data_IF_338935240162
#
_entry.id   IF_338935240162
#
_cell.length_a   1.000
_cell.length_b   1.000
_cell.length_c   1.000
_cell.angle_alpha   90.00
_cell.angle_beta   90.00
_cell.angle_gamma   90.00
#
_symmetry.space_group_name_H-M   'P 1'
#
loop_
_entity.id
_entity.type
_entity.pdbx_description
1 polymer ?
#
# COMPACT_ATOMS: atom_id res chain seq x y z
N UNK A 1 -10.23 -52.03 17.44
CA UNK A 1 -10.86 -51.75 19.02
C UNK A 1 -10.42 -50.82 19.75
N UNK A 2 -10.85 -49.48 20.33
CA UNK A 2 -10.82 -49.02 21.45
C UNK A 2 -10.05 -49.22 22.37
N UNK A 3 -9.32 -48.31 23.11
CA UNK A 3 -9.69 -47.09 23.46
C UNK A 3 -8.49 -46.36 24.15
N UNK A 4 -8.05 -45.02 24.37
CA UNK A 4 -7.95 -43.91 25.61
C UNK A 4 -7.83 -44.39 26.59
N UNK A 5 -6.96 -43.61 27.65
CA UNK A 5 -6.90 -42.38 28.02
C UNK A 5 -6.38 -42.10 29.14
N UNK A 6 -5.68 -40.81 29.47
CA UNK A 6 -5.76 -39.98 30.81
C UNK A 6 -3.92 -40.75 31.25
N UNK A 7 -3.45 -39.24 31.33
CA UNK A 7 -3.38 -38.26 31.99
C UNK A 7 -3.93 -38.27 33.57
N UNK A 8 -2.35 -37.97 34.77
CA UNK A 8 -2.60 -36.79 35.02
C UNK A 8 -1.71 -36.81 36.32
N UNK A 9 -0.45 -35.84 36.37
CA UNK A 9 0.57 -35.40 37.46
C UNK A 9 -0.56 -34.25 38.26
N UNK A 10 -0.89 -34.35 39.48
CA UNK A 10 -0.58 -33.49 41.09
C UNK A 10 -0.32 -33.27 42.21
N UNK A 11 0.51 -33.06 42.84
CA UNK A 11 0.75 -32.52 44.06
C UNK A 11 0.11 -33.31 44.93
N UNK A 12 0.93 -33.24 46.23
CA UNK A 12 0.62 -32.88 47.68
C UNK A 12 1.41 -33.91 48.87
N UNK A 13 2.11 -33.16 49.37
CA UNK A 13 2.64 -33.18 50.87
C UNK A 13 3.38 -34.68 51.07
N UNK A 14 4.39 -34.29 52.25
CA UNK A 14 4.65 -33.85 53.02
C UNK A 14 5.51 -33.96 54.07
N UNK A 15 6.17 -33.41 55.49
CA UNK A 15 6.86 -33.94 56.15
C UNK A 15 8.54 -34.12 56.41
N UNK A 16 9.02 -32.92 57.41
CA UNK A 16 10.94 -33.33 57.82
C UNK A 16 11.19 -31.95 58.15
N UNK A 17 11.40 -32.03 59.43
CA UNK A 17 11.26 -30.96 60.42
C UNK A 17 12.99 -31.01 60.84
N UNK A 18 13.61 -29.94 61.24
CA UNK A 18 13.89 -29.88 62.56
C UNK A 18 14.71 -28.52 63.05
N UNK A 19 15.10 -27.65 64.30
CA UNK A 19 14.42 -26.71 64.77
C UNK A 19 16.12 -26.27 65.06
N UNK A 20 15.94 -24.91 65.13
CA UNK A 20 17.11 -24.00 66.26
C UNK A 20 16.61 -22.67 66.68
N UNK A 21 16.59 -22.35 67.77
CA UNK A 21 15.76 -21.32 68.34
C UNK A 21 16.75 -19.91 68.94
N UNK A 22 16.22 -19.26 69.02
CA UNK A 22 16.39 -17.57 69.69
C UNK A 22 16.43 -16.24 69.17
N UNK A 23 14.86 -15.44 69.07
CA UNK A 23 14.75 -14.69 70.53
C UNK A 23 15.14 -13.33 69.67
N UNK A 24 13.84 -13.05 69.56
CA UNK A 24 13.22 -11.22 69.85
C UNK A 24 13.85 -10.03 70.31
N UNK A 25 13.40 -9.26 69.68
CA UNK A 25 13.15 -7.82 70.08
C UNK A 25 12.15 -6.99 69.28
N UNK A 26 11.03 -6.57 69.53
CA UNK A 26 10.17 -5.55 69.51
C UNK A 26 10.29 -3.94 68.67
N UNK A 27 9.29 -3.81 67.52
CA UNK A 27 8.21 -2.58 67.71
C UNK A 27 8.75 -1.11 67.13
N UNK A 28 7.63 -0.12 67.22
CA UNK A 28 7.78 0.37 65.85
C UNK A 28 8.08 2.05 65.78
N UNK A 29 6.88 2.40 64.98
CA UNK A 29 7.77 3.90 64.41
C UNK A 29 7.28 5.52 64.72
N UNK A 30 7.85 6.35 63.60
CA UNK A 30 6.77 7.02 63.16
C UNK A 30 6.82 7.74 62.04
N UNK A 31 5.38 8.07 61.20
CA UNK A 31 4.93 8.62 60.34
C UNK A 31 5.39 10.46 60.52
N UNK A 32 5.44 11.06 59.42
CA UNK A 32 5.51 12.61 59.32
C UNK A 32 4.68 13.12 57.63
N UNK A 33 3.33 13.39 57.62
CA UNK A 33 2.91 14.16 56.72
C UNK A 33 3.48 15.66 56.96
N UNK A 34 3.40 16.78 55.88
CA UNK A 34 3.30 18.14 55.87
C UNK A 34 2.71 18.36 54.38
N UNK A 35 1.60 18.90 53.93
CA UNK A 35 1.28 19.38 52.80
C UNK A 35 1.58 21.22 53.32
N UNK A 36 2.29 21.33 52.31
CA UNK A 36 1.94 23.36 51.58
C UNK A 36 1.62 23.30 50.17
N UNK A 37 0.77 24.19 50.26
CA UNK A 37 0.02 24.84 49.34
C UNK A 37 0.67 26.53 48.80
N UNK A 38 0.80 26.64 47.70
CA UNK A 38 0.78 27.55 46.90
C UNK A 38 2.12 28.42 46.44
N UNK A 39 2.51 28.85 45.74
CA UNK A 39 2.33 30.47 45.09
C UNK A 39 2.94 30.48 43.31
N UNK A 40 2.21 31.10 42.84
CA UNK A 40 3.46 31.96 41.19
C UNK A 40 4.83 32.30 41.37
N UNK A 41 5.40 32.45 41.21
CA UNK A 41 6.38 33.28 40.41
C UNK A 41 6.95 33.07 39.02
N UNK A 42 6.82 33.53 38.01
CA UNK A 42 7.63 33.78 36.72
C UNK A 42 9.13 34.06 37.07
N UNK A 43 10.53 33.69 36.44
CA UNK A 43 11.60 33.68 36.25
C UNK A 43 12.20 33.21 34.68
N UNK A 44 11.81 34.59 34.20
CA UNK A 44 12.60 35.40 33.41
C UNK A 44 13.98 34.94 33.19
N UNK A 45 14.58 33.98 32.21
CA UNK A 45 16.04 34.06 31.52
C UNK A 45 16.24 34.73 30.47
N UNK A 46 16.81 35.97 30.81
CA UNK A 46 17.38 37.08 29.58
C UNK A 46 19.00 36.90 29.25
N UNK A 47 19.56 36.68 28.54
CA UNK A 47 20.63 36.50 27.47
C UNK A 47 21.00 36.62 26.06
N UNK A 48 21.18 37.68 25.91
CA UNK A 48 21.38 38.17 24.88
C UNK A 48 22.07 37.78 23.90
N UNK A 49 21.30 37.98 22.14
CA UNK A 49 21.50 38.72 21.21
C UNK A 49 22.89 39.52 20.74
N UNK A 50 22.85 39.02 19.80
CA UNK A 50 24.18 39.56 18.56
C UNK A 50 24.47 38.31 17.73
N UNK A 51 24.57 38.03 16.22
CA UNK A 51 23.98 39.63 15.75
C UNK A 51 23.79 38.41 13.80
N UNK A 52 23.03 38.45 13.17
CA UNK A 52 22.92 38.20 11.72
C UNK A 52 22.75 36.75 11.87
N UNK A 53 21.48 36.73 11.69
CA UNK A 53 20.54 35.82 10.92
C UNK A 53 19.68 35.62 10.11
N UNK A 54 19.44 35.26 8.84
CA UNK A 54 17.81 35.59 8.30
C UNK A 54 16.80 34.79 8.72
N UNK A 55 15.84 36.08 8.77
CA UNK A 55 14.63 35.67 8.98
C UNK A 55 13.63 34.90 7.90
N UNK A 56 14.12 33.47 8.24
CA UNK A 56 13.73 32.07 7.42
C UNK A 56 12.12 32.42 7.15
N UNK A 57 11.48 32.39 6.67
CA UNK A 57 9.92 32.58 6.82
C UNK A 57 9.76 30.87 6.61
N UNK A 58 9.25 30.90 7.62
CA UNK A 58 8.78 29.37 8.28
C UNK A 58 7.16 29.41 7.25
N UNK A 59 7.07 28.41 6.17
CA UNK A 59 5.99 27.64 5.65
C UNK A 59 5.45 26.55 6.54
N UNK A 60 4.27 26.75 7.14
CA UNK A 60 3.46 25.42 7.90
C UNK A 60 3.76 24.60 7.12
N UNK A 61 3.58 24.46 5.96
CA UNK A 61 3.55 23.25 4.87
C UNK A 61 4.77 22.32 5.13
N UNK A 62 6.02 22.63 5.35
CA UNK A 62 7.44 22.68 5.37
C UNK A 62 7.71 21.74 6.95
N UNK A 63 6.99 21.30 7.60
CA UNK A 63 6.92 20.67 8.75
C UNK A 63 6.94 19.22 8.41
N UNK A 64 8.16 18.23 8.29
CA UNK A 64 7.79 17.00 8.55
C UNK A 64 6.90 16.54 9.83
N UNK A 65 5.48 15.60 9.68
CA UNK A 65 4.23 15.57 11.04
C UNK A 65 5.19 14.25 12.10
N UNK A 66 5.72 15.35 12.51
CA UNK A 66 6.14 14.51 14.35
C UNK A 66 5.76 13.49 14.36
N UNK A 67 6.44 12.63 14.62
CA UNK A 67 6.10 11.10 14.57
C UNK A 67 5.24 10.63 16.30
N UNK A 68 4.59 11.75 16.37
CA UNK A 68 3.72 11.42 17.99
C UNK A 68 2.55 11.03 17.71
N UNK A 69 2.23 9.99 17.58
CA UNK A 69 1.04 9.76 18.10
C UNK A 69 -0.06 10.00 19.24
N UNK A 70 -0.92 11.34 18.55
CA UNK A 70 -1.75 11.56 19.56
C UNK A 70 -2.99 11.99 18.94
N UNK A 71 -3.98 11.00 18.92
CA UNK A 71 -5.09 11.30 18.51
C UNK A 71 -5.81 12.76 19.41
N UNK A 72 -6.69 13.37 18.88
CA UNK A 72 -7.12 14.71 19.35
C UNK A 72 -6.27 16.00 18.97
N UNK A 73 -6.41 16.21 17.56
CA UNK A 73 -6.89 17.29 17.11
C UNK A 73 -7.66 17.91 15.71
N UNK A 74 -8.57 17.72 16.37
CA UNK A 74 -10.49 18.25 15.84
C UNK A 74 -9.50 19.89 15.33
N UNK A 75 -8.92 20.02 13.38
CA UNK A 75 -8.52 21.11 13.05
C UNK A 75 -7.98 21.13 12.03
N UNK A 76 -9.29 20.48 11.67
CA UNK A 76 -8.70 21.27 9.72
C UNK A 76 -8.02 21.01 9.17
N UNK A 77 -7.33 20.03 9.00
CA UNK A 77 -6.00 19.89 7.57
C UNK A 77 -6.44 18.60 7.27
N UNK A 78 -5.70 18.50 6.17
CA UNK A 78 -6.27 17.39 4.78
C UNK A 78 -6.02 16.21 5.38
N UNK A 79 -7.09 15.29 4.61
CA UNK A 79 -6.69 13.85 4.92
C UNK A 79 -5.30 13.17 5.04
N UNK A 80 -4.87 12.81 6.18
CA UNK A 80 -3.33 12.62 6.89
C UNK A 80 -2.85 10.51 5.87
N UNK A 81 -1.88 10.72 6.07
CA UNK A 81 -1.32 9.42 5.25
C UNK A 81 -1.19 8.52 5.96
N UNK A 82 -1.77 7.10 5.98
CA UNK A 82 -1.67 5.69 6.70
C UNK A 82 0.35 5.89 7.01
N UNK A 83 0.41 5.46 8.54
CA UNK A 83 1.63 5.14 9.00
C UNK A 83 2.22 4.19 8.11
N UNK A 84 1.88 2.71 7.62
CA UNK A 84 1.85 2.35 6.73
C UNK A 84 1.83 2.42 5.11
N UNK A 85 2.75 2.19 4.25
CA UNK A 85 2.35 2.17 3.21
C UNK A 85 1.71 0.62 2.96
N UNK A 86 1.10 0.16 1.59
CA UNK A 86 0.55 -0.83 1.17
C UNK A 86 2.00 -2.47 0.72
N UNK A 87 2.91 -1.76 0.43
CA UNK A 87 3.95 -2.80 0.65
C UNK A 87 4.55 -2.94 1.98
N UNK A 88 4.76 -1.90 2.83
CA UNK A 88 4.89 -2.45 4.13
C UNK A 88 3.58 -3.55 4.75
N UNK A 89 2.39 -3.47 4.30
CA UNK A 89 1.61 -4.16 4.57
C UNK A 89 1.21 -5.48 4.41
N UNK A 90 1.64 -5.60 3.26
CA UNK A 90 1.61 -7.29 2.12
C UNK A 90 2.52 -7.62 2.88
N UNK A 91 4.15 -6.75 3.12
CA UNK A 91 5.71 -7.26 3.68
C UNK A 91 5.10 -7.89 5.21
N UNK A 92 4.28 -7.28 6.19
CA UNK A 92 3.87 -8.00 7.15
C UNK A 92 3.16 -9.07 7.40
N UNK A 93 2.32 -8.99 6.61
CA UNK A 93 1.20 -10.25 6.27
C UNK A 93 2.07 -11.39 6.17
N UNK A 94 2.75 -11.42 4.87
CA UNK A 94 3.51 -12.67 5.20
C UNK A 94 5.05 -13.05 5.99
N UNK A 95 5.15 -11.45 7.15
CA UNK A 95 6.28 -12.42 7.90
C UNK A 95 5.80 -13.17 9.01
N UNK A 96 6.63 -14.25 9.52
CA UNK A 96 6.61 -14.85 10.68
C UNK A 96 6.77 -14.19 11.89
N UNK A 97 5.98 -13.72 13.22
CA UNK A 97 6.22 -12.91 13.89
C UNK A 97 7.20 -13.25 15.38
N UNK A 98 7.51 -14.55 15.15
CA UNK A 98 8.81 -14.88 16.04
C UNK A 98 9.99 -14.52 15.15
N UNK A 99 10.05 -14.95 14.25
CA UNK A 99 11.27 -15.05 13.35
C UNK A 99 11.95 -14.10 12.50
N UNK A 100 11.08 -13.51 12.26
CA UNK A 100 11.28 -12.32 11.13
C UNK A 100 12.13 -12.46 9.93
N UNK A 101 11.39 -13.86 9.17
CA UNK A 101 11.29 -14.08 7.84
C UNK A 101 9.89 -14.07 7.20
N UNK A 102 10.27 -14.05 6.01
CA UNK A 102 8.62 -13.90 5.60
C UNK A 102 8.31 -15.66 5.54
N UNK A 103 6.99 -16.01 5.55
CA UNK A 103 6.75 -17.69 5.25
C UNK A 103 7.19 -18.37 4.03
N UNK A 104 7.42 -17.49 3.22
CA UNK A 104 7.36 -17.47 1.47
C UNK A 104 8.09 -16.35 0.92
N UNK A 105 8.75 -16.31 0.05
CA UNK A 105 9.43 -15.40 -0.61
C UNK A 105 9.29 -15.98 -2.09
N UNK A 106 8.67 -15.80 -3.08
CA UNK A 106 8.37 -15.72 -4.08
C UNK A 106 8.15 -14.55 -5.14
N UNK A 107 7.99 -15.07 -6.81
CA UNK A 107 8.37 -14.03 -7.39
C UNK A 107 7.13 -13.19 -7.41
N UNK A 108 5.63 -13.79 -7.21
CA UNK A 108 4.14 -13.34 -6.88
C UNK A 108 4.26 -12.02 -5.89
N UNK A 109 4.77 -12.46 -4.67
CA UNK A 109 5.34 -11.33 -3.74
C UNK A 109 6.16 -10.31 -4.32
N UNK A 110 6.87 -10.75 -4.94
CA UNK A 110 7.96 -9.59 -5.71
C UNK A 110 7.14 -8.59 -6.32
N UNK A 111 6.54 -9.21 -7.84
CA UNK A 111 5.64 -8.55 -8.76
C UNK A 111 4.46 -8.05 -8.25
N UNK A 112 4.15 -8.54 -6.79
CA UNK A 112 2.90 -7.69 -6.34
C UNK A 112 3.21 -6.40 -5.39
N UNK A 113 4.56 -6.28 -4.98
CA UNK A 113 4.89 -5.22 -4.46
C UNK A 113 5.41 -4.22 -5.34
N UNK A 114 6.12 -4.60 -6.86
CA UNK A 114 5.75 -2.90 -7.61
C UNK A 114 4.63 -2.40 -8.34
N UNK A 115 3.47 -3.49 -8.22
CA UNK A 115 2.27 -3.01 -8.02
C UNK A 115 1.89 -2.04 -7.50
N UNK A 116 2.16 -2.39 -5.94
CA UNK A 116 1.72 -1.80 -4.73
C UNK A 116 2.88 -0.25 -4.89
N UNK A 117 3.48 -0.41 -5.60
CA UNK A 117 4.32 0.83 -5.44
C UNK A 117 4.25 1.88 -6.30
N UNK A 118 3.08 1.42 -7.65
CA UNK A 118 2.81 2.74 -8.19
C UNK A 118 1.25 2.61 -7.48
N UNK A 119 0.57 1.87 -7.14
CA UNK A 119 -0.59 2.15 -6.59
C UNK A 119 -1.00 3.48 -5.49
N UNK A 120 0.57 3.41 -4.47
CA UNK A 120 1.05 4.43 -3.41
C UNK A 120 1.23 5.44 -4.15
N UNK A 121 2.15 5.14 -4.91
CA UNK A 121 2.65 7.19 -5.74
C UNK A 121 1.04 7.61 -6.30
N UNK A 122 -0.02 6.60 -7.32
CA UNK A 122 -0.84 7.32 -7.84
C UNK A 122 -1.59 7.98 -6.30
N UNK A 123 -2.38 7.08 -5.46
CA UNK A 123 -3.11 6.83 -4.34
C UNK A 123 -2.20 8.74 -3.27
N UNK A 124 -0.50 8.89 -3.36
CA UNK A 124 -0.46 10.16 -3.41
C UNK A 124 -0.35 11.29 -4.01
N UNK A 125 -1.04 10.56 -4.96
CA UNK A 125 -0.99 11.64 -6.29
C UNK A 125 0.35 12.17 -6.84
N UNK A 126 1.70 11.31 -7.07
CA UNK A 126 2.69 11.82 -7.50
C UNK A 126 2.86 11.29 -8.97
N UNK A 127 1.83 10.33 -9.35
CA UNK A 127 1.45 9.64 -11.01
C UNK A 127 0.19 9.62 -11.18
N UNK A 128 -0.24 10.03 -12.56
CA UNK A 128 -1.59 9.88 -12.82
C UNK A 128 -1.30 9.25 -13.92
N UNK A 129 -2.27 8.68 -14.75
CA UNK A 129 -2.06 8.27 -16.59
C UNK A 129 -1.87 9.70 -16.94
N UNK A 130 -1.45 9.57 -18.29
CA UNK A 130 -1.64 10.55 -19.13
C UNK A 130 -2.63 11.12 -19.57
N UNK A 131 -3.20 12.39 -19.49
CA UNK A 131 -4.31 12.89 -19.91
C UNK A 131 -4.31 13.37 -22.06
N UNK A 132 -4.69 11.87 -22.63
CA UNK A 132 -4.92 11.17 -23.48
C UNK A 132 -6.12 12.30 -24.10
N UNK A 133 -5.76 13.18 -24.87
CA UNK A 133 -7.64 13.03 -25.78
C UNK A 133 -8.29 12.06 -26.05
N UNK A 134 -9.38 12.05 -25.80
CA UNK A 134 -10.77 10.86 -25.80
C UNK A 134 -10.45 9.81 -27.49
N UNK A 135 -9.56 9.76 -28.49
CA UNK A 135 -9.65 8.95 -29.30
C UNK A 135 -8.25 7.77 -28.87
N UNK A 136 -7.45 8.15 -28.04
CA UNK A 136 -6.20 7.33 -27.39
C UNK A 136 -6.88 6.08 -26.12
N UNK A 137 -7.57 6.95 -25.31
CA UNK A 137 -8.61 5.78 -24.52
C UNK A 137 -9.24 5.01 -25.14
N UNK A 138 -9.79 5.22 -26.21
CA UNK A 138 -10.76 4.16 -26.31
C UNK A 138 -9.89 2.93 -27.80
N UNK A 139 -8.22 3.74 -28.05
CA UNK A 139 -7.40 2.61 -28.97
C UNK A 139 -6.76 1.96 -27.79
N UNK A 140 -6.13 2.42 -26.39
CA UNK A 140 -5.74 1.40 -25.80
C UNK A 140 -6.05 0.22 -25.19
N UNK A 141 -5.96 -0.89 -25.88
CA UNK A 141 -7.22 -2.07 -25.44
C UNK A 141 -7.23 -2.76 -24.17
N UNK A 142 -6.36 -2.25 -23.43
CA UNK A 142 -6.53 -2.48 -21.78
C UNK A 142 -6.10 -1.58 -21.02
N UNK A 143 -6.03 -1.22 -19.68
CA UNK A 143 -5.62 -0.41 -18.83
C UNK A 143 -4.34 -0.34 -18.28
N UNK A 144 -4.23 -1.67 -18.20
CA UNK A 144 -2.48 -2.03 -18.35
C UNK A 144 -1.30 -1.42 -19.23
N UNK A 145 -1.83 -1.09 -20.93
CA UNK A 145 -1.24 -0.62 -21.72
C UNK A 145 -1.47 1.35 -21.82
N UNK A 146 -1.84 1.78 -20.87
CA UNK A 146 -2.10 3.30 -20.87
C UNK A 146 -1.11 3.78 -19.83
N UNK A 147 -0.10 5.03 -20.68
CA UNK A 147 0.85 5.81 -20.38
C UNK A 147 0.44 6.55 -18.97
N UNK A 148 1.57 6.48 -18.42
CA UNK A 148 1.83 7.21 -17.49
C UNK A 148 2.76 8.37 -16.92
N UNK A 149 2.43 9.85 -16.52
CA UNK A 149 2.94 10.64 -16.24
C UNK A 149 3.52 10.77 -14.83
N UNK A 150 4.59 11.52 -14.43
CA UNK A 150 4.37 12.33 -13.01
C UNK A 150 3.96 13.45 -13.49
N UNK A 151 3.35 13.64 -12.05
CA UNK A 151 2.39 14.83 -12.31
C UNK A 151 2.59 16.00 -11.22
N UNK A 152 3.71 15.20 -9.47
CA UNK A 152 4.08 15.47 -8.45
C UNK A 152 5.53 14.57 -8.43
N UNK A 153 6.23 15.99 -7.99
CA UNK A 153 7.81 15.67 -7.72
C UNK A 153 8.05 15.56 -5.84
N UNK A 154 7.08 15.95 -5.71
CA UNK A 154 7.92 15.82 -4.24
C UNK A 154 7.95 14.58 -3.94
N UNK A 155 9.04 14.16 -3.22
CA UNK A 155 9.23 13.72 -2.04
C UNK A 155 8.26 12.67 -0.97
N UNK A 156 7.81 11.76 -0.99
CA UNK A 156 7.26 10.86 -0.36
C UNK A 156 8.12 10.82 1.14
N UNK A 157 9.20 10.70 1.04
CA UNK A 157 9.89 10.21 2.23
C UNK A 157 10.29 8.69 2.30
N UNK A 158 9.44 8.07 1.41
CA UNK A 158 9.54 6.58 1.66
C UNK A 158 10.59 6.14 -0.14
N UNK A 159 12.23 5.50 0.47
CA UNK A 159 13.36 5.66 -0.29
C UNK A 159 12.80 5.36 -1.35
N UNK A 160 11.73 3.87 -1.45
CA UNK A 160 11.77 3.13 -2.81
C UNK A 160 11.21 3.97 -3.48
N UNK A 161 9.71 4.67 -3.28
CA UNK A 161 9.00 5.31 -3.87
C UNK A 161 9.62 6.42 -4.58
N UNK A 162 10.60 7.24 -3.73
CA UNK A 162 11.25 7.98 -4.38
C UNK A 162 12.51 8.05 -5.65
N UNK A 163 13.07 6.49 -5.13
CA UNK A 163 13.75 5.97 -6.43
C UNK A 163 12.77 6.27 -7.50
N UNK A 164 11.76 5.26 -7.40
CA UNK A 164 10.88 5.22 -8.79
C UNK A 164 10.34 6.12 -9.38
N UNK A 165 10.18 6.94 -8.32
CA UNK A 165 9.33 8.75 -8.67
C UNK A 165 10.64 9.22 -9.55
N UNK A 166 11.77 8.92 -9.40
CA UNK A 166 13.22 9.35 -10.01
C UNK A 166 13.29 9.00 -11.15
N UNK A 167 13.24 7.98 -11.40
CA UNK A 167 14.06 7.14 -12.41
C UNK A 167 12.48 7.46 -13.58
N UNK A 168 10.94 7.28 -12.87
CA UNK A 168 9.82 7.97 -13.84
C UNK A 168 10.15 9.18 -14.68
N UNK A 169 10.41 10.40 -14.00
CA UNK A 169 11.25 11.92 -14.03
C UNK A 169 12.06 11.34 -15.15
N UNK A 170 13.07 10.75 -14.69
CA UNK A 170 14.41 10.98 -15.70
C UNK A 170 13.54 10.19 -17.06
N UNK A 171 13.05 9.24 -17.42
CA UNK A 171 12.62 8.78 -18.78
C UNK A 171 12.15 9.57 -19.61
N UNK A 172 10.91 10.58 -18.96
CA UNK A 172 9.59 11.69 -19.37
C UNK A 172 11.24 13.11 -19.19
N UNK A 173 11.42 13.29 -18.99
CA UNK A 173 12.15 14.63 -18.58
C UNK A 173 13.13 14.06 -20.27
N UNK A 174 13.20 15.65 -21.38
CA UNK A 174 14.12 15.48 -22.45
C UNK A 174 15.31 15.18 -22.59
N UNK A 175 16.30 15.07 -22.75
CA UNK A 175 17.30 14.84 -22.53
C UNK A 175 18.32 16.27 -22.62
N UNK A 176 19.05 16.42 -21.65
CA UNK A 176 19.78 17.40 -21.34
C UNK A 176 20.87 17.72 -22.29
N UNK A 177 20.06 18.16 -23.97
CA UNK A 177 21.32 18.71 -24.91
C UNK A 177 20.92 18.45 -26.53
N UNK A 178 19.72 19.24 -26.59
CA UNK A 178 19.17 19.47 -27.93
C UNK A 178 20.70 20.61 -28.33
N UNK A 179 21.70 20.58 -29.18
CA UNK A 179 22.86 21.10 -29.51
C UNK A 179 21.65 21.71 -30.40
N UNK A 180 21.40 23.29 -30.53
CA UNK A 180 21.25 24.19 -31.65
C UNK A 180 21.72 24.22 -32.91
N UNK A 181 21.55 23.19 -33.54
CA UNK A 181 21.81 22.85 -34.44
C UNK A 181 22.42 24.41 -35.44
N UNK A 182 23.63 24.93 -35.50
CA UNK A 182 23.43 26.62 -36.04
C UNK A 182 23.04 26.53 -37.74
N UNK A 183 22.96 24.96 -38.35
CA UNK A 183 22.87 25.55 -39.58
C UNK A 183 21.20 25.35 -40.04
N UNK A 184 20.42 25.49 -38.93
CA UNK A 184 19.30 26.14 -39.24
C UNK A 184 18.74 27.31 -39.47
N UNK A 185 19.28 27.85 -40.51
CA UNK A 185 19.57 28.97 -41.12
C UNK A 185 19.16 29.02 -42.93
N UNK A 186 17.90 29.31 -42.78
CA UNK A 186 17.54 29.85 -44.28
C UNK A 186 17.97 29.53 -45.25
N UNK A 187 17.02 28.79 -46.00
CA UNK A 187 17.09 28.63 -47.26
C UNK A 187 15.74 28.53 -48.07
N UNK A 188 14.81 29.93 -48.22
CA UNK A 188 14.08 30.28 -49.00
C UNK A 188 14.74 29.98 -50.63
N UNK A 189 14.39 29.29 -51.38
CA UNK A 189 14.09 29.66 -52.85
C UNK A 189 13.61 28.48 -53.80
N UNK A 190 12.34 28.67 -54.06
CA UNK A 190 11.75 28.25 -55.11
C UNK A 190 12.35 26.78 -56.59
N UNK A 191 11.31 26.14 -56.27
CA UNK A 191 11.35 25.16 -57.48
C UNK A 191 10.83 23.94 -57.63
N UNK A 192 9.50 23.74 -57.66
CA UNK A 192 9.18 22.10 -58.43
C UNK A 192 8.22 21.55 -58.05
N UNK A 193 7.24 20.70 -58.59
CA UNK A 193 5.88 20.22 -58.31
C UNK A 193 6.54 18.70 -58.62
N UNK A 194 6.64 17.80 -57.54
CA UNK A 194 6.02 16.65 -57.69
C UNK A 194 5.21 15.55 -56.28
N UNK A 195 4.16 15.10 -56.10
CA UNK A 195 3.79 14.69 -55.21
C UNK A 195 3.65 13.05 -56.12
N UNK A 196 3.57 11.77 -55.53
CA UNK A 196 3.36 11.32 -54.43
C UNK A 196 3.58 10.72 -53.44
N UNK A 197 3.83 10.25 -52.26
CA UNK A 197 3.18 9.25 -51.65
C UNK A 197 2.90 9.60 -49.62
N UNK A 198 2.09 8.58 -49.71
CA UNK A 198 1.48 8.60 -48.31
C UNK A 198 2.67 8.09 -47.36
N UNK A 199 2.85 9.04 -46.43
CA UNK A 199 3.56 8.65 -45.07
C UNK A 199 2.92 9.64 -44.08
N UNK A 200 1.96 9.21 -43.10
CA UNK A 200 1.45 10.29 -42.10
C UNK A 200 2.93 10.57 -40.99
N UNK A 201 3.37 11.49 -41.27
CA UNK A 201 4.29 11.71 -39.99
C UNK A 201 3.18 13.08 -39.24
N UNK A 202 2.61 12.48 -38.13
CA UNK A 202 2.45 13.20 -37.27
C UNK A 202 3.44 14.31 -36.53
N UNK A 203 3.42 15.77 -36.29
CA UNK A 203 3.81 17.02 -35.82
C UNK A 203 5.05 16.41 -34.88
N UNK A 204 5.83 17.11 -35.02
CA UNK A 204 6.89 17.32 -34.42
C UNK A 204 6.38 18.36 -33.11
N UNK A 205 5.98 18.18 -31.62
CA UNK A 205 5.51 18.65 -30.88
C UNK A 205 6.88 19.00 -29.56
N UNK A 206 7.02 19.82 -28.73
CA UNK A 206 8.18 19.99 -28.11
C UNK A 206 8.89 18.44 -27.75
N UNK A 207 10.02 18.00 -27.76
CA UNK A 207 10.34 16.69 -27.48
C UNK A 207 9.96 16.36 -25.58
N UNK A 208 8.80 15.91 -25.39
CA UNK A 208 8.80 15.65 -23.72
C UNK A 208 9.56 13.64 -24.40
N UNK A 209 10.15 13.93 -22.76
CA UNK A 209 10.87 12.40 -22.78
C UNK A 209 9.72 10.75 -23.25
N UNK A 210 10.22 10.08 -22.96
CA UNK A 210 9.44 8.97 -23.58
C UNK A 210 8.46 8.77 -21.92
N UNK A 211 7.10 8.25 -22.19
CA UNK A 211 5.94 7.94 -21.22
C UNK A 211 6.06 6.35 -21.59
N UNK A 212 6.25 5.31 -20.77
CA UNK A 212 5.82 4.08 -20.73
C UNK A 212 4.42 3.58 -20.22
N UNK A 213 4.06 2.31 -20.58
CA UNK A 213 2.95 1.64 -20.31
C UNK A 213 2.58 1.26 -18.38
N UNK A 214 1.65 1.23 -18.12
CA UNK A 214 1.31 0.60 -16.23
C UNK A 214 2.31 -0.98 -16.62
N UNK A 215 1.76 -1.88 -16.95
CA UNK A 215 3.03 -2.67 -17.50
C UNK A 215 4.13 -2.83 -17.96
N UNK A 216 4.58 -1.80 -18.55
CA UNK A 216 6.00 -1.54 -18.96
C UNK A 216 6.92 -1.35 -17.52
N UNK A 217 6.04 -0.38 -16.23
CA UNK A 217 6.26 -0.11 -15.49
C UNK A 217 6.57 -0.82 -14.54
N UNK A 218 5.86 -1.96 -14.46
CA UNK A 218 5.79 -2.89 -12.86
C UNK A 218 6.71 -4.24 -13.96
N UNK A 219 7.13 -4.34 -15.30
CA UNK A 219 7.96 -5.41 -15.69
C UNK A 219 9.35 -4.82 -15.39
N UNK A 220 9.55 -3.74 -16.06
CA UNK A 220 11.02 -2.79 -15.75
C UNK A 220 11.34 -3.14 -14.13
N UNK A 221 10.37 -2.43 -12.96
CA UNK A 221 10.91 -2.63 -11.45
C UNK A 221 10.86 -4.08 -11.14
N UNK A 222 10.82 -5.12 -11.69
CA UNK A 222 10.55 -6.24 -11.38
C UNK A 222 11.83 -6.61 -12.10
N UNK A 223 12.28 -6.74 -13.31
CA UNK A 223 13.70 -6.67 -13.68
C UNK A 223 12.97 -8.12 -14.54
N UNK A 224 11.84 -7.92 -15.47
CA UNK A 224 10.77 -8.96 -16.19
C UNK A 224 10.97 -8.44 -17.52
N UNK A 225 11.80 -7.57 -17.92
CA UNK A 225 12.07 -6.91 -19.49
C UNK A 225 13.53 -7.24 -19.92
N UNK A 226 13.41 -7.76 -21.44
CA UNK A 226 14.08 -8.22 -22.09
C UNK A 226 14.71 -7.45 -22.27
N UNK A 227 14.68 -5.69 -22.21
CA UNK A 227 15.64 -4.39 -22.46
C UNK A 227 16.75 -4.06 -21.73
N UNK A 228 17.59 -4.42 -22.61
CA UNK A 228 18.87 -4.37 -21.86
C UNK A 228 19.47 -2.82 -21.75
N UNK A 229 18.80 -1.82 -22.30
CA UNK A 229 18.96 -0.82 -22.06
C UNK A 229 18.52 0.09 -20.94
N UNK A 230 17.60 -0.71 -20.23
CA UNK A 230 16.19 -0.43 -19.04
C UNK A 230 16.50 -1.21 -18.08
N UNK A 231 17.65 -2.13 -18.09
CA UNK A 231 18.28 -2.87 -17.34
C UNK A 231 18.68 -2.76 -15.93
N UNK A 232 18.25 -1.22 -15.75
CA UNK A 232 19.30 -0.32 -14.14
C UNK A 232 17.56 0.09 -13.75
N UNK A 233 16.06 -0.30 -14.15
CA UNK A 233 15.22 0.10 -13.31
C UNK A 233 14.66 -0.98 -12.22
N UNK A 234 15.27 -2.21 -12.79
CA UNK A 234 15.03 -3.32 -11.77
C UNK A 234 15.28 -2.67 -10.20
N UNK A 235 14.22 -2.57 -9.34
CA UNK A 235 14.70 -2.43 -7.98
C UNK A 235 15.14 -3.97 -7.21
N UNK A 236 16.37 -3.03 -6.36
CA UNK A 236 17.03 -4.19 -5.46
C UNK A 236 17.02 -3.91 -4.31
N UNK A 237 17.07 -5.18 -3.74
CA UNK A 237 16.49 -5.47 -2.45
C UNK A 237 15.49 -4.62 -1.25
N UNK A 238 14.45 -5.13 -1.95
CA UNK A 238 12.96 -4.25 -2.05
C UNK A 238 12.71 -4.81 -0.55
N UNK A 239 12.99 -6.56 -0.01
CA UNK A 239 12.39 -6.54 0.51
C UNK A 239 13.39 -5.85 2.34
N UNK A 240 14.45 -6.13 2.23
CA UNK A 240 15.54 -5.23 2.97
C UNK A 240 15.11 -3.83 3.49
N UNK A 241 14.70 -3.29 2.34
CA UNK A 241 14.36 -1.67 2.71
C UNK A 241 12.98 -1.80 3.05
N UNK A 242 12.48 -2.35 3.02
CA UNK A 242 10.92 -2.76 3.40
C UNK A 242 11.05 -2.90 4.71
N UNK A 243 11.52 -3.86 4.80
CA UNK A 243 11.84 -4.15 6.65
C UNK A 243 12.35 -3.52 7.08
N UNK A 244 13.49 -2.75 6.65
CA UNK A 244 14.03 -1.44 7.41
C UNK A 244 13.43 -0.35 7.62
N UNK A 245 12.42 -0.01 6.78
CA UNK A 245 11.78 1.35 7.09
C UNK A 245 10.21 0.76 8.10
N UNK A 246 9.81 -0.43 8.36
CA UNK A 246 9.19 -1.08 9.19
C UNK A 246 10.17 -1.32 10.69
N UNK A 247 11.49 -1.24 10.83
CA UNK A 247 12.05 -1.08 11.76
C UNK A 247 12.05 0.44 12.26
N UNK A 248 12.46 0.85 11.04
CA UNK A 248 12.28 2.85 11.73
C UNK A 248 11.10 3.04 12.18
N UNK A 249 10.01 2.47 11.72
CA UNK A 249 8.80 2.72 12.56
C UNK A 249 8.35 2.01 13.85
N UNK A 250 9.44 1.32 13.70
CA UNK A 250 8.66 0.51 15.33
C UNK A 250 8.11 -0.67 15.45
N UNK A 251 7.68 -0.95 14.13
CA UNK A 251 6.69 -2.21 13.95
C UNK A 251 7.73 -3.71 13.90
N UNK A 252 9.00 -3.64 13.80
CA UNK A 252 9.38 -4.95 13.34
C UNK A 252 10.92 -4.40 14.61
N UNK A 253 11.47 -5.42 15.12
CA UNK A 253 12.65 -4.94 16.19
C UNK A 253 14.03 -5.52 15.08
N UNK A 254 15.10 -5.08 15.61
CA UNK A 254 16.32 -5.78 14.90
C UNK A 254 17.03 -6.66 16.04
N UNK A 255 17.09 -7.82 15.84
CA UNK A 255 18.04 -9.15 16.82
C UNK A 255 18.59 -9.72 16.28
N UNK A 256 19.82 -9.72 16.99
CA UNK A 256 21.13 -10.48 16.47
C UNK A 256 21.02 -11.77 16.56
N UNK A 257 21.12 -12.96 15.81
CA UNK A 257 20.28 -14.52 16.01
C UNK A 257 21.85 -14.85 16.23
N UNK A 258 22.86 -15.73 17.04
CA UNK A 258 23.94 -16.49 16.79
C UNK A 258 23.64 -17.69 16.45
N UNK A 259 24.44 -17.96 15.26
CA UNK A 259 24.38 -19.48 14.73
C UNK A 259 26.33 -19.73 14.97
N UNK A 260 25.82 -21.35 14.55
CA UNK A 260 27.58 -22.03 15.01
C UNK A 260 28.69 -21.16 14.37
N UNK A 261 28.58 -20.85 13.13
CA UNK A 261 29.40 -20.50 12.55
C UNK A 261 29.05 -18.64 11.89
N UNK A 262 28.25 -18.34 12.37
CA UNK A 262 27.81 -16.88 11.75
C UNK A 262 26.44 -16.12 12.92
N UNK A 263 26.82 -14.52 12.83
CA UNK A 263 25.54 -14.26 13.18
C UNK A 263 24.83 -13.75 12.32
N UNK A 264 23.44 -13.65 12.09
CA UNK A 264 22.37 -13.06 11.41
C UNK A 264 21.60 -12.14 12.06
N UNK A 265 21.24 -11.05 11.18
CA UNK A 265 20.29 -9.84 11.40
C UNK A 265 18.72 -10.31 11.19
N UNK A 266 17.77 -10.61 12.28
CA UNK A 266 16.46 -11.43 11.97
C UNK A 266 15.50 -9.72 12.48
N UNK A 267 14.38 -9.70 11.88
CA UNK A 267 13.59 -8.72 11.75
C UNK A 267 12.01 -9.09 12.58
N UNK A 268 12.05 -9.73 13.70
CA UNK A 268 11.10 -10.17 14.47
C UNK A 268 9.92 -8.90 14.68
N UNK A 269 9.09 -9.41 14.68
CA UNK A 269 7.45 -8.63 15.08
C UNK A 269 7.53 -7.52 16.37
N UNK A 270 7.74 -6.64 16.89
CA UNK A 270 8.06 -5.77 17.84
C UNK A 270 6.46 -5.02 18.66
N UNK A 271 5.89 -4.73 17.05
CA UNK A 271 4.20 -4.49 17.62
C UNK A 271 3.48 -5.57 17.47
N UNK A 272 3.22 -6.42 17.54
CA UNK A 272 2.08 -7.31 17.30
C UNK A 272 0.60 -6.83 17.36
N UNK A 273 0.13 -5.81 17.85
CA UNK A 273 -1.37 -4.99 17.86
C UNK A 273 -1.11 -4.46 15.73
N UNK A 274 -0.53 -3.64 15.63
CA UNK A 274 -0.35 -3.60 14.17
C UNK A 274 -0.65 -4.51 13.03
N UNK A 275 -0.02 -5.77 12.83
CA UNK A 275 -0.66 -6.75 12.68
C UNK A 275 -1.87 -7.17 12.90
N UNK A 276 -2.35 -7.42 13.97
CA UNK A 276 -3.27 -8.16 14.50
C UNK A 276 -4.84 -6.58 13.57
N UNK A 277 -4.36 -5.78 14.12
CA UNK A 277 -5.25 -4.47 13.29
C UNK A 277 -5.43 -5.02 11.55
N UNK A 278 -4.43 -5.47 11.28
CA UNK A 278 -4.26 -5.33 9.58
C UNK A 278 -5.17 -6.61 9.37
N UNK A 279 -4.76 -7.20 10.02
CA UNK A 279 -5.51 -8.75 9.49
C UNK A 279 -7.07 -8.39 10.26
N UNK A 280 -6.86 -7.85 11.35
CA UNK A 280 -9.14 -7.96 11.38
C UNK A 280 -9.30 -7.14 10.71
N UNK A 281 -8.60 -6.07 9.99
CA UNK A 281 -9.59 -4.93 8.27
C UNK A 281 -9.44 -5.94 7.52
N UNK A 282 -8.34 -6.86 7.33
CA UNK A 282 -9.24 -7.60 5.71
C UNK A 282 -9.96 -9.09 6.27
N UNK A 283 -9.48 -9.78 7.60
CA UNK A 283 -10.76 -10.33 7.63
C UNK A 283 -12.34 -9.63 7.53
N UNK A 284 -12.40 -8.72 8.25
CA UNK A 284 -13.83 -7.65 8.11
C UNK A 284 -14.09 -7.63 6.82
N UNK A 285 -13.28 -6.94 5.76
CA UNK A 285 -13.54 -7.28 4.40
C UNK A 285 -14.16 -8.37 3.29
N UNK A 286 -13.28 -9.44 3.76
CA UNK A 286 -13.50 -10.44 3.51
C UNK A 286 -14.76 -11.49 3.82
N UNK A 287 -14.79 -11.10 5.22
CA UNK A 287 -15.80 -12.20 5.82
C UNK A 287 -17.29 -11.33 5.39
N UNK A 288 -17.71 -10.23 5.25
CA UNK A 288 -18.77 -9.04 5.26
C UNK A 288 -19.62 -9.96 4.46
N UNK A 289 -20.86 -10.46 4.41
CA UNK A 289 -21.90 -10.63 3.74
C UNK A 289 -22.96 -9.98 3.41
N UNK A 290 -22.51 -8.40 3.39
CA UNK A 290 -23.81 -7.79 3.35
C UNK A 290 -22.65 -6.53 2.65
N UNK A 291 -23.95 -5.56 1.82
CA UNK A 291 -23.10 -4.67 0.72
C UNK A 291 -22.97 -3.49 1.74
N UNK A 292 -23.25 -3.52 2.82
CA UNK A 292 -22.67 -2.52 3.61
C UNK A 292 -21.30 -2.64 4.02
N UNK A 293 -20.35 -1.76 4.18
CA UNK A 293 -19.00 -1.99 4.58
C UNK A 293 -18.60 -1.83 5.96
N UNK A 294 -18.05 -2.80 6.44
CA UNK A 294 -18.02 -2.89 7.98
C UNK A 294 -16.64 -1.60 8.22
N UNK A 295 -17.06 -0.34 9.22
CA UNK A 295 -15.82 0.39 9.55
C UNK A 295 -14.60 0.00 9.99
N UNK A 296 -14.98 -1.44 10.57
CA UNK A 296 -13.77 -2.18 10.70
C UNK A 296 -12.87 -3.08 9.86
N UNK A 297 -13.56 -2.80 9.11
CA UNK A 297 -12.59 -2.95 7.63
C UNK A 297 -11.67 -1.93 6.74
N UNK A 298 -11.99 -0.63 7.06
CA UNK A 298 -11.43 0.55 6.73
C UNK A 298 -10.27 1.36 7.76
N UNK A 299 -9.56 1.86 7.05
CA UNK A 299 -7.96 2.64 7.70
C UNK A 299 -9.21 3.72 8.57
N UNK A 300 -8.58 4.33 9.73
CA UNK A 300 -9.31 5.39 10.62
C UNK A 300 -9.68 6.41 9.51
N UNK A 301 -10.84 7.12 10.51
CA UNK A 301 -11.46 8.90 9.91
C UNK A 301 -10.45 9.55 9.70
N UNK A 302 -10.18 10.21 8.60
CA UNK A 302 -9.26 11.50 7.95
C UNK A 302 -8.32 10.42 7.20
N UNK A 303 -7.81 9.28 7.12
CA UNK A 303 -6.91 8.68 5.94
C UNK A 303 -7.65 8.75 4.49
N UNK A 304 -6.53 9.37 3.76
CA UNK A 304 -6.49 9.72 2.47
C UNK A 304 -6.97 8.50 1.75
N UNK A 305 -7.63 8.30 0.91
CA UNK A 305 -8.11 7.13 0.26
C UNK A 305 -8.44 5.89 1.08
N UNK A 306 -8.98 5.73 2.39
CA UNK A 306 -9.19 4.81 3.36
C UNK A 306 -9.84 3.74 2.61
N UNK A 307 -10.99 3.70 1.46
CA UNK A 307 -11.72 2.84 1.17
C UNK A 307 -11.02 2.39 0.33
N UNK A 308 -10.10 2.66 -0.49
CA UNK A 308 -9.64 2.29 -1.76
C UNK A 308 -8.11 1.74 -1.36
N UNK A 309 -7.58 2.20 -0.28
CA UNK A 309 -6.53 1.38 0.10
C UNK A 309 -6.72 -0.16 0.47
N UNK A 310 -7.67 0.22 1.59
CA UNK A 310 -8.38 -1.17 1.77
C UNK A 310 -8.78 -2.31 0.56
N UNK A 311 -9.30 -2.05 -0.98
CA UNK A 311 -9.53 -2.28 -1.66
C UNK A 311 -8.13 -2.97 -2.48
N UNK A 312 -7.01 -1.97 -2.55
CA UNK A 312 -5.84 -2.17 -3.32
C UNK A 312 -5.34 -3.51 -1.82
N UNK A 313 -5.08 -3.18 -0.83
CA UNK A 313 -4.60 -4.05 0.43
C UNK A 313 -5.16 -5.70 -0.12
N UNK A 314 -6.17 -5.38 0.02
CA UNK A 314 -7.22 -7.36 -0.09
C UNK A 314 -6.84 -7.86 -1.81
N UNK A 315 -6.71 -6.91 -2.68
CA UNK A 315 -6.04 -7.30 -4.05
C UNK A 315 -4.80 -7.60 -3.81
N UNK A 316 -3.97 -6.64 -3.13
CA UNK A 316 -2.47 -7.27 -3.75
C UNK A 316 -2.27 -8.34 -2.81
N UNK A 317 -2.74 -8.66 -1.35
CA UNK A 317 -2.50 -9.87 -0.87
C UNK A 317 -3.09 -10.80 -1.55
N UNK A 318 -3.99 -11.17 -1.81
CA UNK A 318 -4.66 -12.16 -3.17
C UNK A 318 -3.62 -12.38 -4.07
N UNK A 319 -3.36 -11.36 -4.89
CA UNK A 319 -2.54 -11.79 -5.68
C UNK A 319 -0.95 -12.36 -5.59
N UNK A 320 -0.04 -11.53 -4.30
CA UNK A 320 0.83 -11.94 -3.49
C UNK A 320 0.44 -13.11 -3.41
N UNK A 321 -0.45 -13.92 -3.00
CA UNK A 321 -0.73 -15.52 -2.31
C UNK A 321 -0.35 -15.46 -1.08
N UNK A 322 -0.32 -14.34 0.02
CA UNK A 322 -0.39 -14.09 1.28
C UNK A 322 -1.45 -14.35 2.15
N UNK A 323 -2.75 -14.56 1.50
CA UNK A 323 -3.96 -14.28 2.61
C UNK A 323 -4.23 -15.97 3.19
N UNK A 324 -3.33 -16.57 2.87
CA UNK A 324 -4.12 -17.96 3.70
C UNK A 324 -3.46 -18.08 4.53
N UNK A 325 -2.14 -17.60 5.03
CA UNK A 325 -1.93 -17.60 6.53
C UNK A 325 -2.10 -16.40 7.70
N UNK A 326 -3.02 -16.00 6.87
CA UNK A 326 -3.77 -14.56 7.69
C UNK A 326 -5.29 -15.17 7.55
N UNK A 327 -5.81 -15.84 7.16
CA UNK A 327 -7.31 -16.70 7.43
C UNK A 327 -6.51 -18.16 8.21
N UNK A 328 -5.70 -18.92 8.11
CA UNK A 328 -5.21 -20.64 8.30
C UNK A 328 -4.54 -19.65 9.93
N UNK A 329 -4.41 -19.19 10.44
CA UNK A 329 -3.61 -18.61 11.80
C UNK A 329 -2.31 -18.82 11.85
N UNK A 330 -1.59 -19.51 10.74
CA UNK A 330 -0.51 -19.71 10.81
C UNK A 330 0.69 -19.44 10.88
N UNK A 331 0.30 -17.84 10.92
CA UNK A 331 1.18 -16.62 11.02
C UNK A 331 1.52 -15.89 12.11
N UNK A 332 0.48 -16.32 12.70
CA UNK A 332 0.07 -15.72 14.24
C UNK A 332 0.74 -16.63 15.42
N UNK A 333 1.64 -16.41 16.02
CA UNK A 333 2.00 -17.78 16.85
C UNK A 333 1.96 -17.05 18.44
N UNK A 334 1.84 -16.08 18.75
CA UNK A 334 1.89 -15.33 19.23
C UNK A 334 0.63 -14.51 19.92
N UNK A 335 -0.05 -14.76 21.05
CA UNK A 335 -1.10 -14.72 21.99
C UNK A 335 -1.89 -13.26 21.44
N UNK A 336 -2.27 -13.53 20.11
CA UNK A 336 -3.45 -12.67 19.73
C UNK A 336 -4.60 -13.53 19.81
N UNK A 337 -5.07 -13.42 21.24
CA UNK A 337 -6.51 -14.11 21.79
C UNK A 337 -7.46 -13.83 21.29
N UNK A 338 -7.77 -12.42 19.99
CA UNK A 338 -8.85 -12.15 19.80
C UNK A 338 -9.72 -12.75 18.27
N UNK A 339 -8.83 -13.74 17.51
CA UNK A 339 -9.62 -13.74 16.24
C UNK A 339 -8.87 -15.27 15.96
N UNK A 340 -10.05 -16.00 16.04
CA UNK A 340 -10.03 -17.67 15.51
C UNK A 340 -9.36 -17.46 14.17
N UNK A 341 -8.89 -18.95 14.00
CA UNK A 341 -8.72 -18.96 12.27
C UNK A 341 -9.58 -19.34 11.63
N UNK A 342 -9.87 -19.00 10.37
CA UNK A 342 -10.76 -19.40 9.22
C UNK A 342 -11.02 -20.95 9.55
N UNK A 343 -12.10 -21.36 9.34
CA UNK A 343 -13.03 -22.87 8.84
C UNK A 343 -12.71 -22.80 7.44
N UNK A 344 -12.69 -23.89 6.97
CA UNK A 344 -12.60 -24.38 5.44
C UNK A 344 -13.01 -23.55 4.56
N UNK A 345 -14.65 -23.83 4.75
CA UNK A 345 -15.60 -22.89 4.13
C UNK A 345 -15.47 -21.88 3.93
N UNK A 346 -15.32 -20.93 5.52
CA UNK A 346 -14.88 -19.55 5.31
C UNK A 346 -14.12 -18.65 5.10
N UNK A 347 -12.82 -19.54 4.70
CA UNK A 347 -11.58 -19.87 3.70
C UNK A 347 -11.63 -19.57 2.58
N UNK A 348 -12.44 -20.27 1.76
CA UNK A 348 -12.85 -20.95 0.45
C UNK A 348 -14.04 -19.16 -0.06
N UNK A 349 -14.81 -18.79 1.26
CA UNK A 349 -15.88 -17.86 0.70
C UNK A 349 -14.94 -16.74 0.96
N UNK A 350 -13.90 -16.09 1.47
CA UNK A 350 -12.93 -15.78 1.70
C UNK A 350 -12.32 -15.18 0.38
N UNK A 351 -11.87 -16.08 -0.21
CA UNK A 351 -10.98 -16.18 -1.41
C UNK A 351 -11.79 -15.97 -3.08
N UNK A 352 -13.06 -16.24 -2.94
CA UNK A 352 -14.03 -15.96 -3.88
C UNK A 352 -14.46 -14.84 -3.38
N UNK A 353 -14.60 -13.76 -2.44
CA UNK A 353 -15.10 -12.45 -2.41
C UNK A 353 -13.97 -11.66 -2.60
N UNK A 354 -12.12 -12.49 -2.61
CA UNK A 354 -11.44 -11.10 -2.42
C UNK A 354 -11.07 -11.21 -4.35
N UNK A 355 -11.28 -12.56 -4.88
CA UNK A 355 -11.44 -12.71 -6.74
C UNK A 355 -12.93 -11.73 -6.85
N UNK A 356 -14.06 -11.57 -6.62
CA UNK A 356 -15.16 -10.59 -6.98
C UNK A 356 -14.47 -9.54 -6.74
N UNK A 357 -13.63 -8.65 -5.70
CA UNK A 357 -13.19 -7.41 -5.41
C UNK A 357 -12.20 -7.07 -6.49
N UNK A 358 -11.26 -8.25 -6.58
CA UNK A 358 -10.23 -8.02 -7.88
C UNK A 358 -11.11 -7.57 -9.16
N UNK A 359 -12.23 -8.70 -9.84
CA UNK A 359 -12.39 -8.31 -10.66
C UNK A 359 -13.50 -7.13 -11.29
N UNK A 360 -13.82 -6.85 -10.35
CA UNK A 360 -14.92 -5.42 -9.81
C UNK A 360 -14.20 -4.05 -10.06
N UNK A 361 -12.90 -4.07 -9.30
CA UNK A 361 -11.69 -3.13 -9.22
C UNK A 361 -10.77 -3.12 -10.33
N UNK A 362 -10.43 -4.17 -11.20
CA UNK A 362 -9.40 -4.10 -11.68
C UNK A 362 -10.10 -3.40 -12.93
N UNK A 363 -11.34 -2.70 -13.40
CA UNK A 363 -12.25 -2.80 -14.91
C UNK A 363 -12.32 -1.00 -14.22
N UNK A 364 -12.35 -0.05 -15.27
CA UNK A 364 -13.21 1.23 -15.33
C UNK A 364 -13.75 1.50 -16.10
N UNK A 365 -14.84 2.63 -15.68
CA UNK A 365 -15.06 3.30 -14.77
C UNK A 365 -15.75 2.06 -13.53
N UNK A 366 -15.14 2.38 -12.38
CA UNK A 366 -16.16 1.25 -11.27
C UNK A 366 -17.37 1.13 -11.15
N UNK A 367 -18.22 -0.33 -11.45
CA UNK A 367 -19.44 -0.43 -11.28
C UNK A 367 -19.77 -0.36 -12.95
N UNK A 368 -19.47 0.06 -13.48
CA UNK A 368 -19.40 0.34 -15.21
C UNK A 368 -20.40 -0.86 -15.55
N UNK A 369 -19.93 -1.96 -15.28
CA UNK A 369 -20.36 -3.52 -15.69
C UNK A 369 -22.02 -3.31 -15.31
N UNK A 370 -22.61 -2.82 -14.66
CA UNK A 370 -24.47 -2.60 -14.60
C UNK A 370 -25.13 -1.55 -15.23
N UNK A 371 -24.13 -0.36 -15.76
CA UNK A 371 -25.19 0.38 -15.98
C UNK A 371 -25.80 -0.18 -17.38
N UNK A 372 -24.64 -0.89 -18.11
CA UNK A 372 -25.07 -1.55 -19.55
C UNK A 372 -25.70 -2.40 -19.57
N UNK A 373 -26.58 -2.73 -20.05
CA UNK A 373 -27.43 -4.32 -19.62
C UNK A 373 -27.11 -5.01 -20.89
N UNK A 374 -26.22 -6.29 -20.20
CA UNK A 374 -26.21 -7.27 -20.77
C UNK A 374 -25.64 -7.25 -22.12
N UNK A 375 -24.87 -6.90 -22.47
CA UNK A 375 -24.23 -6.99 -24.13
C UNK A 375 -23.28 -8.27 -23.83
N UNK A 376 -23.29 -9.39 -24.65
CA UNK A 376 -23.23 -10.61 -24.51
C UNK A 376 -21.51 -10.76 -25.66
N UNK A 377 -20.83 -10.08 -25.06
CA UNK A 377 -19.49 -9.61 -26.09
C UNK A 377 -18.22 -9.38 -25.41
N UNK A 378 -18.24 -9.53 -24.40
CA UNK A 378 -16.96 -9.19 -23.53
C UNK A 378 -16.38 -10.28 -22.61
N UNK A 379 -17.35 -10.98 -22.22
CA UNK A 379 -17.03 -12.60 -21.15
C UNK A 379 -16.33 -13.88 -22.05
N UNK A 380 -15.19 -13.12 -22.24
CA UNK A 380 -14.04 -14.12 -23.12
C UNK A 380 -13.12 -13.92 -22.06
N UNK A 381 -12.92 -14.85 -21.06
CA UNK A 381 -11.35 -16.10 -20.77
C UNK A 381 -11.27 -15.05 -19.16
N UNK A 382 -11.64 -15.10 -18.06
CA UNK A 382 -11.22 -15.69 -16.92
C UNK A 382 -12.02 -16.25 -16.33
N UNK A 383 -12.49 -17.71 -16.06
CA UNK A 383 -13.15 -18.42 -15.61
C UNK A 383 -12.99 -19.77 -15.70
N UNK A 384 -12.25 -20.34 -15.03
CA UNK A 384 -12.17 -21.63 -15.05
C UNK A 384 -13.58 -22.38 -14.83
N UNK A 385 -13.71 -23.31 -15.71
CA UNK A 385 -15.54 -24.04 -15.97
C UNK A 385 -15.63 -24.51 -14.65
N UNK A 386 -16.46 -23.37 -13.45
CA UNK A 386 -17.08 -24.21 -12.40
C UNK A 386 -18.56 -24.36 -12.90
N UNK A 387 -19.58 -25.96 -12.73
CA UNK A 387 -20.25 -26.20 -13.28
C UNK A 387 -21.20 -24.85 -11.69
N UNK A 388 -22.29 -24.29 -12.31
CA UNK A 388 -22.60 -23.18 -12.28
C UNK A 388 -24.04 -23.89 -11.27
N UNK A 389 -24.61 -24.18 -9.76
CA UNK A 389 -25.69 -23.92 -9.39
C UNK A 389 -26.07 -22.45 -9.25
N UNK A 390 -27.49 -21.88 -9.92
CA UNK A 390 -27.69 -20.72 -9.79
C UNK A 390 -28.62 -20.35 -8.65
N UNK A 391 -27.84 -19.23 -7.69
CA UNK A 391 -28.34 -18.52 -7.10
C UNK A 391 -27.07 -17.66 -5.92
N UNK A 392 -26.09 -18.07 -5.64
CA UNK A 392 -25.03 -17.22 -5.19
C UNK A 392 -23.77 -16.38 -5.68
N UNK A 393 -23.54 -16.74 -7.29
CA UNK A 393 -22.95 -15.83 -7.51
C UNK A 393 -23.17 -14.20 -8.26
N UNK A 394 -24.94 -13.99 -8.35
CA UNK A 394 -25.38 -12.73 -7.90
C UNK A 394 -25.21 -11.97 -6.22
N UNK A 395 -25.36 -13.07 -5.14
CA UNK A 395 -25.18 -12.62 -3.53
C UNK A 395 -23.98 -11.48 -3.52
N UNK A 396 -22.89 -13.21 -4.12
CA UNK A 396 -21.30 -12.12 -4.07
C UNK A 396 -21.22 -10.72 -4.57
N UNK A 397 -21.51 -10.78 -5.90
CA UNK A 397 -21.57 -9.15 -6.47
C UNK A 397 -22.35 -8.26 -6.04
N UNK A 398 -23.45 -8.50 -5.24
CA UNK A 398 -24.39 -7.07 -4.73
C UNK A 398 -23.74 -6.94 -3.51
N UNK A 399 -22.67 -7.82 -2.48
CA UNK A 399 -22.22 -7.15 -1.36
C UNK A 399 -20.67 -6.75 -1.90
N UNK A 400 -20.31 -6.76 -3.44
CA UNK A 400 -19.11 -5.67 -3.92
C UNK A 400 -19.56 -4.48 -4.23
N UNK A 401 -21.12 -4.56 -4.39
CA UNK A 401 -21.30 -3.29 -4.89
C UNK A 401 -21.41 -1.89 -4.19
N UNK A 402 -21.66 -2.23 -2.64
CA UNK A 402 -21.58 -1.29 -1.42
C UNK A 402 -19.94 -1.17 -1.34
N UNK A 403 -19.37 -1.54 -1.89
CA UNK A 403 -17.54 -1.33 -1.47
C UNK A 403 -17.39 -0.68 -2.98
N UNK A 404 -18.20 -0.49 -4.06
CA UNK A 404 -17.82 0.06 -5.37
C UNK A 404 -18.84 1.60 -4.81
N UNK A 405 -19.42 1.72 -3.95
CA UNK A 405 -20.67 2.57 -3.60
C UNK A 405 -19.78 3.66 -2.80
N UNK A 406 -19.05 2.83 -1.82
CA UNK A 406 -17.89 3.62 -1.11
C UNK A 406 -16.85 3.70 -1.59
N UNK A 407 -16.52 3.80 -2.62
CA UNK A 407 -15.22 3.79 -3.16
C UNK A 407 -15.35 5.01 -4.38
N UNK A 408 -16.75 5.08 -5.07
CA UNK A 408 -17.23 6.42 -5.68
C UNK A 408 -17.86 7.74 -4.85
N UNK A 409 -17.93 7.51 -3.67
CA UNK A 409 -18.11 8.27 -2.90
C UNK A 409 -17.13 9.01 -2.39
N UNK A 410 -16.07 8.09 -2.23
CA UNK A 410 -14.52 8.98 -1.53
C UNK A 410 -13.82 9.03 -2.98
N UNK A 411 -13.84 9.02 -4.00
CA UNK A 411 -13.64 10.03 -5.38
C UNK A 411 -14.54 10.88 -5.44
N UNK A 412 -16.34 11.43 -5.22
CA UNK A 412 -16.53 12.37 -5.23
C UNK A 412 -16.00 13.69 -3.99
N UNK A 413 -15.80 13.16 -2.85
CA UNK A 413 -15.35 13.44 -2.16
C UNK A 413 -13.90 14.31 -2.57
N UNK A 414 -13.08 13.63 -3.50
CA UNK A 414 -11.88 14.33 -3.52
C UNK A 414 -11.82 15.15 -5.04
N UNK A 415 -12.53 14.92 -5.68
CA UNK A 415 -12.82 15.77 -6.38
C UNK A 415 -13.57 17.14 -6.32
N UNK A 416 -14.49 17.11 -5.49
CA UNK A 416 -14.97 18.32 -4.77
C UNK A 416 -14.10 19.31 -4.30
N UNK A 417 -13.29 18.66 -3.55
CA UNK A 417 -11.84 19.34 -2.27
C UNK A 417 -11.07 20.23 -3.49
N UNK A 418 -11.32 20.87 -4.45
CA UNK A 418 -11.20 21.69 -5.10
C UNK A 418 -10.63 21.99 -6.50
N UNK A 419 -10.42 22.97 -7.10
CA UNK A 419 -9.82 23.26 -8.39
C UNK A 419 -8.54 23.25 -7.97
N UNK A 420 -7.47 22.28 -8.59
CA UNK A 420 -6.08 22.35 -8.42
C UNK A 420 -5.70 21.17 -8.39
N UNK A 421 -6.70 20.44 -8.04
CA UNK A 421 -6.14 18.82 -7.82
C UNK A 421 -5.32 17.87 -8.71
N UNK A 422 -4.31 17.61 -9.40
CA UNK A 422 -3.44 17.07 -9.73
C UNK A 422 -3.89 15.92 -9.91
N UNK A 423 -3.68 15.46 -10.94
CA UNK A 423 -4.28 14.48 -11.99
C UNK A 423 -5.79 14.23 -12.51
N UNK A 424 -6.44 14.82 -12.07
CA UNK A 424 -7.65 14.96 -12.38
C UNK A 424 -7.63 14.99 -14.13
N UNK A 425 -8.53 14.63 -15.08
CA UNK A 425 -8.86 15.12 -16.06
C UNK A 425 -10.21 16.29 -16.23
N UNK A 426 -10.34 17.04 -17.71
CA UNK A 426 -10.63 17.77 -18.11
C UNK A 426 -12.30 17.17 -17.94
N UNK A 427 -12.97 16.17 -18.24
CA UNK A 427 -13.80 15.55 -18.48
C UNK A 427 -14.35 14.85 -16.79
N UNK A 428 -13.43 15.39 -15.80
CA UNK A 428 -13.66 15.47 -14.24
C UNK A 428 -13.04 13.56 -13.82
N UNK A 429 -12.98 13.03 -14.57
CA UNK A 429 -12.35 11.44 -14.24
C UNK A 429 -10.94 11.83 -13.62
N UNK A 430 -10.70 10.57 -12.47
CA UNK A 430 -9.55 10.73 -11.69
C UNK A 430 -8.43 9.90 -12.14
N UNK A 431 -7.67 10.15 -13.09
CA UNK A 431 -6.48 9.48 -13.56
C UNK A 431 -5.86 8.60 -12.53
N UNK A 432 -5.80 9.45 -11.53
CA UNK A 432 -5.08 8.65 -10.61
C UNK A 432 -5.43 7.14 -10.05
N UNK A 433 -6.90 7.16 -9.70
CA UNK A 433 -7.69 5.83 -9.40
C UNK A 433 -7.92 5.30 -10.32
N UNK A 434 -8.19 5.63 -12.10
CA UNK A 434 -7.51 4.80 -13.22
C UNK A 434 -6.70 4.25 -13.32
N UNK A 435 -5.61 5.03 -12.92
CA UNK A 435 -4.84 4.01 -12.63
C UNK A 435 -4.06 3.19 -11.87
N UNK A 436 -4.55 3.10 -10.51
CA UNK A 436 -4.67 2.20 -9.46
C UNK A 436 -5.94 0.68 -10.31
N UNK A 437 -6.54 0.96 -10.99
CA UNK A 437 -7.56 -0.16 -11.36
C UNK A 437 -6.87 -0.80 -12.46
N UNK A 438 -5.83 -0.14 -13.24
CA UNK A 438 -5.01 -0.24 -14.12
C UNK A 438 -4.14 -1.28 -13.45
N UNK A 439 -2.99 -1.03 -12.58
CA UNK A 439 -2.50 -1.66 -11.95
C UNK A 439 -3.21 -3.33 -10.97
N UNK A 440 -4.76 -3.12 -10.94
CA UNK A 440 -5.17 -4.46 -10.42
C UNK A 440 -5.53 -5.24 -11.23
N UNK A 441 -5.55 -4.55 -12.73
CA UNK A 441 -5.55 -5.36 -14.06
C UNK A 441 -4.01 -5.82 -14.15
N UNK A 442 -3.36 -5.13 -14.02
CA UNK A 442 -1.69 -6.34 -14.51
C UNK A 442 -1.49 -7.23 -13.45
N UNK A 443 -1.86 -7.17 -11.92
CA UNK A 443 -1.89 -8.14 -10.58
C UNK A 443 -2.72 -9.46 -10.78
N UNK A 444 -3.58 -8.89 -11.84
CA UNK A 444 -5.13 -10.00 -11.91
C UNK A 444 -4.43 -11.25 -12.59
N UNK A 445 -3.51 -10.66 -13.63
CA UNK A 445 -2.82 -11.24 -14.69
C UNK A 445 -2.05 -12.33 -14.16
N UNK A 446 -1.47 -12.07 -12.80
CA UNK A 446 -0.05 -12.64 -11.91
C UNK A 446 -0.23 -14.47 -12.28
N UNK A 447 -1.69 -14.82 -11.93
CA UNK A 447 -1.54 -16.20 -12.25
C UNK A 447 -1.71 -17.32 -13.37
N UNK A 448 -1.91 -16.43 -14.45
CA UNK A 448 -1.35 -16.62 -15.66
C UNK A 448 0.33 -16.30 -16.37
N UNK A 449 1.03 -16.21 -15.95
CA UNK A 449 2.39 -15.96 -15.67
C UNK A 449 3.28 -17.08 -15.27
N UNK A 450 2.62 -17.91 -14.00
CA UNK A 450 3.35 -19.06 -13.51
C UNK A 450 2.55 -19.95 -15.37
#
# INVERSE_FOLDING_TARGET
>A
MASASGLSRRRGGGGGGTSSTSTTSTSPPPSRSSSFTGTNNTRTHAGSAFEGGSKIAYDPRDLPPSSTNDGLDGGGRGAGLPRLTIMEEILLLGLKDKQGYLSFWNDNISYALRGCILIELALRRRIALVKDSLGSRRRAGSLSERLVEVVDERMTGETILDETLRMMKATQDPPPGGLHNPNSAVWGSAGSWTSPSSSSASNTGPSTGEKLSISTWVDLLSGETWNVLKIGFQLKQVRERLAKGLVDKGVLRTEKRNFLLFDMATHPVADSTVKASLISRILALLTSTTSSVPPSALLPEGTQCRVIRSVCLVCAAYTASVLDGTMGGAISSSTTHSIPPLGYEEREAAFVRADEILAEFSVWPWGATNEIGSTPGSRKRSSSSRIATGSSADQGRESVLGLVAEAKNEMGVIASAGSGIQGISDDGQDLCLELVAGVLEVLSRLDSLL
#
